data_IF_644106694935
#
_entry.id   IF_644106694935
#
_cell.length_a   1.000
_cell.length_b   1.000
_cell.length_c   1.000
_cell.angle_alpha   90.00
_cell.angle_beta   90.00
_cell.angle_gamma   90.00
#
_symmetry.space_group_name_H-M   'P 1'
#
loop_
_entity.id
_entity.type
_entity.pdbx_description
1 polymer ?
#
# COMPACT_ATOMS: atom_id res chain seq x y z
N UNK A 1 6.19 -19.42 -1.38
CA UNK A 1 6.14 -19.60 0.39
C UNK A 1 5.37 -17.80 0.65
N UNK A 2 4.10 -17.98 1.38
CA UNK A 2 3.98 -16.38 1.27
C UNK A 2 3.81 -16.49 2.57
N UNK A 3 4.18 -15.16 3.54
CA UNK A 3 4.01 -14.91 4.91
C UNK A 3 2.98 -13.28 5.16
N UNK A 4 2.58 -13.24 6.01
CA UNK A 4 2.03 -12.39 6.76
C UNK A 4 2.66 -11.39 7.60
N UNK A 5 2.30 -9.91 6.64
CA UNK A 5 3.23 -8.70 7.73
C UNK A 5 2.68 -8.26 8.16
N UNK A 6 3.06 -8.50 9.47
CA UNK A 6 2.78 -8.05 11.23
C UNK A 6 2.21 -6.77 11.43
N UNK A 7 1.01 -6.81 12.02
CA UNK A 7 -0.08 -5.54 12.13
C UNK A 7 1.11 -4.35 12.39
N UNK A 8 1.66 -4.63 13.02
CA UNK A 8 2.70 -3.59 13.47
C UNK A 8 3.66 -2.85 12.58
N UNK A 9 3.50 -3.30 11.51
CA UNK A 9 4.64 -2.70 10.60
C UNK A 9 3.71 -2.07 9.54
N UNK A 10 4.10 -0.36 9.30
CA UNK A 10 3.53 -0.17 8.01
C UNK A 10 3.40 -0.06 7.01
N UNK A 11 2.62 -0.53 6.49
CA UNK A 11 2.13 -0.50 4.72
C UNK A 11 1.03 -0.27 4.35
N UNK A 12 0.87 0.77 2.93
CA UNK A 12 -0.71 0.90 2.63
C UNK A 12 -1.13 -0.56 1.90
N UNK A 13 -2.06 -0.53 2.17
CA UNK A 13 -3.32 -1.49 1.72
C UNK A 13 -3.50 -1.42 0.23
N UNK A 14 -3.18 -2.69 -0.43
CA UNK A 14 -3.17 -2.09 -1.97
C UNK A 14 -4.30 -1.53 -2.77
N UNK A 15 -4.08 -0.22 -3.38
CA UNK A 15 -4.82 0.82 -3.77
C UNK A 15 -6.08 0.06 -5.04
N UNK A 16 -5.94 -1.10 -5.49
CA UNK A 16 -7.13 -1.49 -5.82
C UNK A 16 -7.89 -2.51 -5.29
N UNK A 17 -7.28 -3.85 -4.65
CA UNK A 17 -8.63 -4.51 -3.67
C UNK A 17 -8.52 -4.19 -1.94
N UNK A 18 -8.06 -3.18 -1.60
CA UNK A 18 -7.95 -2.57 -0.79
C UNK A 18 -7.24 -3.70 1.05
N UNK A 19 -7.29 -4.99 0.34
CA UNK A 19 -6.90 -5.84 1.34
C UNK A 19 -4.92 -5.81 1.73
N UNK A 20 -4.33 -5.71 3.07
CA UNK A 20 -3.16 -5.94 3.44
C UNK A 20 -2.16 -6.78 2.44
N UNK A 21 -1.01 -6.20 1.84
CA UNK A 21 -0.22 -7.05 1.27
C UNK A 21 0.49 -8.21 1.93
N UNK A 22 0.86 -9.25 1.15
CA UNK A 22 1.55 -10.45 1.71
C UNK A 22 3.31 -10.62 1.33
N UNK A 23 4.19 -11.20 1.85
CA UNK A 23 5.51 -11.29 1.36
C UNK A 23 5.68 -12.50 1.12
N UNK A 24 6.13 -12.58 -0.59
CA UNK A 24 6.74 -13.84 -0.82
C UNK A 24 8.15 -13.93 -0.92
N UNK A 25 8.81 -14.74 -0.67
CA UNK A 25 10.06 -15.12 -0.92
C UNK A 25 10.20 -15.94 -2.19
N UNK A 26 11.03 -15.69 -3.28
CA UNK A 26 11.43 -16.19 -4.42
C UNK A 26 12.91 -16.31 -4.25
N UNK A 27 13.68 -17.29 -5.54
CA UNK A 27 14.96 -17.44 -5.40
C UNK A 27 16.15 -16.64 -5.59
N UNK A 28 15.34 -15.23 -5.84
CA UNK A 28 16.16 -13.70 -6.70
C UNK A 28 15.73 -12.65 -5.34
N UNK A 29 15.39 -12.66 -4.31
CA UNK A 29 14.85 -11.80 -3.53
C UNK A 29 13.59 -11.85 -3.42
N UNK A 30 12.60 -10.81 -2.88
CA UNK A 30 11.64 -10.90 -2.00
C UNK A 30 10.22 -9.94 -3.14
N UNK A 31 9.19 -10.77 -2.72
CA UNK A 31 7.95 -9.96 -3.27
C UNK A 31 6.50 -9.42 -2.85
N UNK A 32 6.53 -8.45 -2.55
CA UNK A 32 5.54 -8.01 -1.88
C UNK A 32 4.27 -7.66 -2.73
N UNK A 33 3.34 -8.54 -2.89
CA UNK A 33 1.89 -8.52 -3.50
C UNK A 33 0.81 -8.50 -2.77
N UNK A 34 -0.61 -8.08 -3.39
CA UNK A 34 -1.88 -8.39 -3.01
C UNK A 34 -2.01 -9.46 -2.64
N UNK A 35 -2.55 -10.29 -1.65
CA UNK A 35 -2.93 -11.90 -1.62
C UNK A 35 -4.13 -12.01 -2.92
N UNK A 36 -5.22 -10.66 -3.45
CA UNK A 36 -5.77 -11.31 -4.37
C UNK A 36 -5.00 -11.77 -5.70
N UNK A 37 -5.20 -13.22 -6.01
CA UNK A 37 -4.67 -13.46 -7.19
C UNK A 37 -5.57 -13.09 -8.82
N UNK A 38 -6.37 -11.99 -8.43
CA UNK A 38 -7.04 -11.32 -9.93
C UNK A 38 -5.99 -10.17 -9.84
N UNK A 39 -5.39 -9.68 -8.75
CA UNK A 39 -5.05 -8.23 -8.35
C UNK A 39 -3.34 -8.25 -8.82
N UNK A 40 -2.57 -8.18 -9.82
CA UNK A 40 -1.42 -8.02 -10.44
C UNK A 40 -0.61 -7.06 -9.44
N UNK A 41 -1.13 -6.61 -8.51
CA UNK A 41 -0.17 -5.45 -8.10
C UNK A 41 1.29 -6.37 -6.87
N UNK A 42 2.67 -5.90 -7.80
CA UNK A 42 3.37 -6.60 -7.22
C UNK A 42 4.85 -5.28 -7.28
N UNK A 43 5.31 -5.62 -6.12
CA UNK A 43 6.80 -4.95 -6.19
C UNK A 43 8.01 -6.16 -5.58
N UNK A 44 8.81 -6.18 -6.69
CA UNK A 44 10.02 -7.11 -6.55
C UNK A 44 11.30 -6.95 -6.77
N UNK A 45 11.72 -7.17 -5.65
CA UNK A 45 13.42 -6.49 -5.90
C UNK A 45 14.36 -7.62 -4.47
N UNK A 46 15.53 -7.54 -4.61
CA UNK A 46 16.81 -8.05 -4.19
C UNK A 46 16.57 -8.22 -2.52
N UNK A 47 15.73 -7.21 -2.06
CA UNK A 47 15.51 -6.80 -0.33
C UNK A 47 13.83 -6.46 -0.27
N UNK A 48 12.81 -6.51 0.97
CA UNK A 48 11.79 -5.97 0.74
C UNK A 48 11.65 -4.89 0.63
N UNK A 49 11.34 -3.68 -0.30
CA UNK A 49 10.94 -2.49 -0.72
C UNK A 49 9.28 -2.39 -0.28
N UNK A 50 9.07 -1.73 0.84
CA UNK A 50 7.76 -1.32 1.89
C UNK A 50 7.70 0.12 1.45
N UNK A 51 8.71 0.84 1.20
CA UNK A 51 8.39 2.20 0.43
C UNK A 51 7.59 2.16 -1.12
N UNK A 52 8.46 1.40 -1.65
CA UNK A 52 8.64 1.59 -3.10
C UNK A 52 6.77 0.73 -3.22
N UNK A 53 6.28 -0.25 -2.89
CA UNK A 53 4.82 -0.53 -2.14
C UNK A 53 4.03 0.78 -1.93
N UNK A 54 4.46 1.14 -0.96
CA UNK A 54 3.55 2.36 -0.13
C UNK A 54 3.16 3.90 -1.50
N UNK A 55 4.48 4.05 -1.83
CA UNK A 55 4.69 4.93 -3.18
C UNK A 55 3.14 4.61 -4.04
N UNK A 56 3.22 3.29 -4.93
CA UNK A 56 2.32 2.70 -5.62
C UNK A 56 0.65 2.85 -5.18
N UNK A 57 0.61 2.75 -3.84
CA UNK A 57 -0.57 2.32 -2.95
C UNK A 57 -1.21 3.49 -2.29
N UNK A 58 0.00 4.41 -2.06
CA UNK A 58 -0.77 6.11 -1.58
C UNK A 58 -2.11 6.01 -2.05
N UNK A 59 -3.16 6.03 -0.93
CA UNK A 59 -4.33 7.22 -1.48
C UNK A 59 -3.93 8.63 -1.85
N UNK A 60 -4.31 8.93 -3.50
CA UNK A 60 -4.46 10.61 -3.16
C UNK A 60 -5.44 10.43 -2.46
N UNK A 61 -5.09 11.52 -1.19
CA UNK A 61 -6.31 11.97 -0.99
C UNK A 61 -6.66 13.39 -1.69
N UNK A 62 -7.72 13.02 -2.75
CA UNK A 62 -8.08 14.46 -3.27
C UNK A 62 -9.09 15.13 -2.11
N UNK A 63 -8.32 16.33 -1.64
CA UNK A 63 -9.19 16.81 -0.93
C UNK A 63 -10.47 17.40 -1.74
N UNK A 64 -11.63 16.66 -1.36
CA UNK A 64 -12.58 17.27 -1.62
C UNK A 64 -12.64 19.13 -1.02
N UNK A 65 -12.47 19.86 -2.14
CA UNK A 65 -12.52 21.10 -1.56
C UNK A 65 -13.73 20.81 -0.65
N UNK A 66 -13.57 20.61 0.85
CA UNK A 66 -14.77 21.68 1.09
C UNK A 66 -14.02 23.44 1.95
N UNK A 67 -15.07 24.14 0.98
CA UNK A 67 -14.88 25.35 1.13
C UNK A 67 -15.58 25.59 2.28
N UNK A 68 -14.95 25.44 3.87
CA UNK A 68 -14.88 25.38 5.06
C UNK A 68 -14.93 26.90 5.28
N UNK A 69 -16.11 27.79 4.64
CA UNK A 69 -15.77 29.43 5.08
C UNK A 69 -15.66 29.93 5.81
N UNK A 70 -14.57 30.05 6.29
CA UNK A 70 -13.79 30.88 7.96
C UNK A 70 -14.69 31.91 7.86
N UNK A 71 -15.45 31.42 9.08
CA UNK A 71 -16.37 32.31 9.46
C UNK A 71 -15.05 33.69 10.44
N UNK A 72 -15.06 34.18 9.66
CA UNK A 72 -14.40 35.89 10.53
C UNK A 72 -15.58 35.98 11.75
N UNK A 73 -15.09 35.60 12.95
CA UNK A 73 -16.22 36.58 13.81
C UNK A 73 -15.43 37.77 14.18
N UNK A 74 -16.54 38.84 13.94
CA UNK A 74 -16.34 40.04 14.09
C UNK A 74 -15.79 40.48 15.41
#
# INVERSE_FOLDING_TARGET
MSYEIQPNIFCENCIKCNERPVVDQGKKGWEIKCPNKTCKNVVAGPLLDFEGWNRLNKKNITIAAETQALKRTA
#
